data_IF_099545562820
#
_entry.id   IF_099545562820
#
_cell.length_a   1.000
_cell.length_b   1.000
_cell.length_c   1.000
_cell.angle_alpha   90.00
_cell.angle_beta   90.00
_cell.angle_gamma   90.00
#
_symmetry.space_group_name_H-M   'P 1'
#
loop_
_entity.id
_entity.type
_entity.pdbx_description
1 polymer ?
#
# COMPACT_ATOMS: atom_id res chain seq x y z
N UNK A 1 7.44 0.28 14.46
CA UNK A 1 6.42 1.04 13.90
C UNK A 1 6.62 1.51 12.52
N UNK A 2 7.82 1.62 11.99
CA UNK A 2 7.99 2.24 10.69
C UNK A 2 6.81 1.77 9.96
N UNK A 3 6.98 0.04 9.54
CA UNK A 3 5.94 -0.40 8.44
C UNK A 3 4.53 -0.35 8.86
N UNK A 4 4.28 -0.25 9.55
CA UNK A 4 2.64 0.29 10.39
C UNK A 4 2.45 1.85 9.92
N UNK A 5 2.99 2.84 9.99
CA UNK A 5 2.96 3.96 10.05
C UNK A 5 2.82 4.42 8.38
N UNK A 6 3.86 3.41 7.54
CA UNK A 6 3.57 3.73 6.50
C UNK A 6 2.37 2.97 5.01
N UNK A 7 1.90 1.81 5.64
CA UNK A 7 0.71 1.04 5.43
C UNK A 7 -0.69 2.12 5.84
N UNK A 8 -0.27 2.53 7.15
CA UNK A 8 -1.86 3.68 7.15
C UNK A 8 -1.55 4.36 6.34
N UNK A 9 -0.05 5.18 6.11
CA UNK A 9 0.34 6.61 5.06
C UNK A 9 -0.78 6.13 3.89
N UNK A 10 -0.37 4.76 3.05
CA UNK A 10 -0.91 4.08 1.82
C UNK A 10 -2.33 4.16 1.85
N UNK A 11 -3.23 3.85 2.97
CA UNK A 11 -4.50 3.52 3.05
C UNK A 11 -5.26 4.53 3.39
N UNK A 12 -4.86 5.86 3.68
CA UNK A 12 -5.58 6.97 3.66
C UNK A 12 -5.39 7.58 2.57
N UNK A 13 -3.78 7.52 1.59
CA UNK A 13 -3.95 8.21 -0.05
C UNK A 13 -5.05 7.80 -0.80
N UNK A 14 -4.95 6.25 -0.61
CA UNK A 14 -5.53 5.28 -1.15
C UNK A 14 -7.44 6.01 -1.43
N UNK A 15 -7.79 6.07 -0.37
CA UNK A 15 -9.07 6.82 0.36
C UNK A 15 -9.00 8.11 -0.24
N UNK A 16 -7.78 9.01 -0.16
CA UNK A 16 -8.49 10.63 -1.04
C UNK A 16 -8.17 10.28 -2.57
N UNK A 17 -8.43 9.01 -3.09
CA UNK A 17 -8.45 9.04 -4.23
C UNK A 17 -7.24 8.91 -5.20
N UNK A 18 -5.94 9.15 -4.34
CA UNK A 18 -4.51 9.15 -5.05
C UNK A 18 -3.72 7.96 -4.61
N UNK A 19 -4.06 7.07 -5.54
CA UNK A 19 -3.67 5.68 -5.39
C UNK A 19 -2.21 6.03 -5.67
N UNK A 20 -1.77 6.59 -6.99
CA UNK A 20 -0.26 7.14 -7.27
C UNK A 20 0.49 7.46 -6.20
N UNK A 21 0.23 8.62 -5.06
CA UNK A 21 0.53 8.65 -4.20
C UNK A 21 1.12 7.94 -3.04
N UNK A 22 -0.09 6.83 -2.98
CA UNK A 22 -0.49 5.38 -1.92
C UNK A 22 0.83 4.30 -2.21
N UNK A 23 0.97 4.41 -3.39
CA UNK A 23 2.10 3.27 -3.95
C UNK A 23 3.67 2.99 -3.36
N UNK A 24 3.83 3.89 -2.96
CA UNK A 24 5.72 4.04 -2.83
C UNK A 24 5.38 3.64 -0.59
N UNK A 25 4.54 3.99 -0.52
CA UNK A 25 4.29 3.99 0.80
C UNK A 25 4.05 2.28 1.77
N UNK A 26 2.76 1.95 0.80
CA UNK A 26 2.55 0.37 0.61
C UNK A 26 4.02 -0.25 0.25
N UNK A 27 4.87 -0.23 -0.68
CA UNK A 27 5.62 -0.85 -1.11
C UNK A 27 6.67 -1.02 0.09
N UNK A 28 6.81 -0.06 0.52
CA UNK A 28 7.99 0.31 1.44
C UNK A 28 7.51 -1.03 2.49
N UNK A 29 6.51 -0.56 3.08
CA UNK A 29 5.81 -1.20 4.05
C UNK A 29 5.90 -2.63 3.75
N UNK A 30 5.16 -3.29 2.71
CA UNK A 30 5.54 -4.57 2.11
C UNK A 30 7.26 -5.56 2.25
N UNK A 31 7.87 -4.44 1.86
CA UNK A 31 9.61 -4.73 2.31
C UNK A 31 9.59 -5.27 4.03
N UNK A 32 8.86 -3.70 4.54
CA UNK A 32 9.75 -3.91 5.98
C UNK A 32 8.87 -5.20 6.36
N UNK A 33 7.51 -5.24 6.15
CA UNK A 33 6.83 -6.32 7.04
C UNK A 33 7.52 -8.14 6.14
N UNK A 34 8.35 -7.98 4.97
CA UNK A 34 8.39 -9.02 4.94
C UNK A 34 10.31 -9.49 5.60
N UNK A 35 10.56 -8.28 5.16
CA UNK A 35 11.94 -8.42 6.11
C UNK A 35 12.43 -8.96 7.46
N UNK A 36 11.05 -8.58 8.57
CA UNK A 36 10.93 -8.51 9.99
C UNK A 36 9.72 -9.59 10.14
N UNK A 37 9.39 -10.42 9.18
CA UNK A 37 8.15 -11.77 9.37
C UNK A 37 7.14 -11.14 9.98
N UNK A 38 6.49 -9.42 9.90
CA UNK A 38 5.28 -9.57 10.65
C UNK A 38 4.39 -10.09 9.95
N UNK A 39 3.66 -10.06 10.87
CA UNK A 39 2.10 -10.40 10.61
C UNK A 39 0.95 -9.42 9.89
N UNK A 40 1.34 -8.30 9.75
CA UNK A 40 0.83 -7.27 9.08
C UNK A 40 0.82 -7.20 7.33
N UNK A 41 2.11 -8.51 7.02
CA UNK A 41 2.39 -8.27 5.65
C UNK A 41 1.36 -8.75 4.96
N UNK A 42 0.28 -9.80 4.86
CA UNK A 42 -0.71 -10.12 4.24
C UNK A 42 -2.03 -9.19 4.44
N UNK A 43 -1.41 -8.33 5.28
CA UNK A 43 -2.76 -7.21 4.74
C UNK A 43 -1.82 -5.91 4.02
N UNK A 44 -0.70 -5.89 4.10
CA UNK A 44 -0.23 -5.04 3.45
C UNK A 44 -0.13 -5.41 2.07
N UNK A 45 0.07 -6.88 1.57
CA UNK A 45 0.01 -7.10 0.00
C UNK A 45 -1.42 -6.86 -0.63
N UNK A 46 -2.32 -6.98 0.04
CA UNK A 46 -3.71 -7.00 -0.10
C UNK A 46 -3.86 -5.54 -0.81
N UNK A 47 -3.60 -5.05 0.20
CA UNK A 47 -3.99 -3.12 0.05
C UNK A 47 -2.78 -2.51 -0.79
N UNK A 48 -1.62 -3.75 -1.37
CA UNK A 48 -0.87 -3.05 -2.72
C UNK A 48 -1.72 -3.58 -3.88
N UNK A 49 -2.04 -4.65 -4.04
CA UNK A 49 -3.29 -5.32 -5.04
C UNK A 49 -4.15 -4.46 -5.37
N UNK A 50 -4.83 -3.94 -4.18
CA UNK A 50 -6.11 -2.87 -4.34
C UNK A 50 -5.84 -1.61 -5.31
N UNK A 51 -4.54 -0.83 -4.49
CA UNK A 51 -3.83 0.00 -4.97
C UNK A 51 -3.51 0.28 -6.70
N UNK A 52 -3.24 -1.49 -6.97
CA UNK A 52 -2.41 -1.76 -8.43
C UNK A 52 -3.80 -1.45 -9.11
N UNK A 53 -4.81 -2.10 -8.65
CA UNK A 53 -6.36 -1.96 -9.31
C UNK A 53 -6.26 -0.53 -9.74
N UNK A 54 -6.49 -0.09 -9.06
CA UNK A 54 -7.45 1.50 -8.54
C UNK A 54 -6.39 1.86 -10.10
N UNK A 55 -4.88 1.69 -10.11
CA UNK A 55 -4.42 2.43 -11.20
C UNK A 55 -4.73 2.50 -12.28
N UNK A 56 -4.24 1.18 -13.03
CA UNK A 56 -5.02 0.63 -14.00
C UNK A 56 -6.35 0.53 -14.86
N UNK A 57 -7.79 0.50 -13.78
CA UNK A 57 -8.77 1.16 -13.95
C UNK A 57 -8.65 2.80 -14.24
N UNK A 58 -8.10 3.79 -13.77
CA UNK A 58 -7.78 4.95 -14.05
C UNK A 58 -6.78 5.57 -15.28
N UNK A 59 -6.08 4.43 -15.74
CA UNK A 59 -5.08 4.38 -16.73
C UNK A 59 -6.28 3.96 -17.98
N UNK A 60 -7.25 3.25 -17.96
CA UNK A 60 -8.29 2.82 -18.96
C UNK A 60 -9.27 4.24 -19.41
N UNK A 61 -9.62 5.17 -18.28
CA UNK A 61 -10.26 5.90 -18.93
C UNK A 61 -10.30 7.08 -19.25
#
# INVERSE_FOLDING_TARGET
MAGVTLHLMAKIRHQEGRPADALPYIQEAVTIFRDTGSRHLAEAEKTLQEIQRSMNAEGEQ
#
